data_IF_379763416168
#
_entry.id   IF_379763416168
#
_cell.length_a   1.000
_cell.length_b   1.000
_cell.length_c   1.000
_cell.angle_alpha   90.00
_cell.angle_beta   90.00
_cell.angle_gamma   90.00
#
_symmetry.space_group_name_H-M   'P 1'
#
loop_
_entity.id
_entity.type
_entity.pdbx_description
1 polymer ?
#
# COMPACT_ATOMS: atom_id res chain seq x y z
N UNK A 1 11.44 18.14 3.07
CA UNK A 1 12.28 17.14 4.42
C UNK A 1 12.13 15.82 3.53
N UNK A 2 13.23 15.00 3.76
CA UNK A 2 13.16 13.16 3.15
C UNK A 2 13.29 12.21 4.43
N UNK A 3 12.67 11.28 4.54
CA UNK A 3 13.28 10.34 5.55
C UNK A 3 13.35 8.48 4.89
N UNK A 4 14.25 7.93 5.75
CA UNK A 4 14.10 6.65 5.00
C UNK A 4 13.97 6.18 6.50
N UNK A 5 13.07 4.84 7.02
CA UNK A 5 13.22 3.90 7.91
C UNK A 5 13.36 2.34 6.93
N UNK A 6 14.06 1.79 8.43
CA UNK A 6 13.76 0.14 8.16
C UNK A 6 12.83 -0.58 9.31
N UNK A 7 12.63 -1.76 8.69
CA UNK A 7 11.66 -2.41 10.02
C UNK A 7 12.28 -3.77 9.66
N UNK A 8 12.21 -4.56 10.80
CA UNK A 8 12.79 -6.17 10.81
C UNK A 8 11.11 -6.53 11.39
N UNK A 9 10.59 -7.20 10.80
CA UNK A 9 9.43 -7.76 10.88
C UNK A 9 9.15 -8.89 11.23
N UNK A 10 8.44 -9.40 12.30
CA UNK A 10 8.55 -10.77 12.67
C UNK A 10 6.81 -11.11 13.14
N UNK A 11 6.25 -12.48 12.05
CA UNK A 11 4.36 -12.82 12.45
C UNK A 11 5.15 -14.30 12.93
N UNK A 12 4.07 -14.16 13.67
CA UNK A 12 3.13 -15.41 14.26
C UNK A 12 1.76 -15.88 14.13
N UNK A 13 1.45 -16.17 12.99
CA UNK A 13 0.47 -16.04 12.78
C UNK A 13 -0.64 -17.74 12.53
N UNK A 14 0.25 -18.45 12.52
CA UNK A 14 -0.10 -19.81 12.32
C UNK A 14 -0.30 -20.71 14.14
N UNK A 15 -1.39 -21.05 14.40
CA UNK A 15 -2.02 -21.90 15.40
C UNK A 15 -1.18 -23.38 15.42
N UNK A 16 -0.61 -23.47 16.40
CA UNK A 16 0.38 -25.05 16.57
C UNK A 16 -1.00 -26.16 16.82
N UNK A 17 -0.60 -26.92 15.77
CA UNK A 17 -1.99 -27.76 15.55
C UNK A 17 -0.92 -29.42 15.91
N UNK A 18 -2.06 -30.70 16.48
CA UNK A 18 -0.97 -31.70 17.41
C UNK A 18 0.11 -32.26 16.28
N UNK A 19 0.17 -31.31 14.79
CA UNK A 19 1.05 -32.34 13.41
C UNK A 19 1.74 -30.70 12.88
N UNK A 20 1.78 -29.61 13.57
CA UNK A 20 2.92 -28.49 12.64
C UNK A 20 3.21 -27.87 13.66
N UNK A 21 4.43 -27.59 13.62
CA UNK A 21 5.11 -26.69 14.58
C UNK A 21 4.97 -25.31 14.37
N UNK A 22 4.32 -24.29 14.45
CA UNK A 22 4.04 -23.19 14.48
C UNK A 22 5.25 -22.11 14.81
N UNK A 23 5.60 -21.88 13.35
CA UNK A 23 6.81 -20.86 13.00
C UNK A 23 6.77 -19.33 12.68
N UNK A 24 7.66 -18.73 13.76
CA UNK A 24 7.09 -17.71 13.51
C UNK A 24 8.06 -16.77 11.78
N UNK A 25 7.33 -16.54 11.01
CA UNK A 25 7.93 -15.90 9.92
C UNK A 25 8.43 -14.71 10.23
N UNK A 26 9.00 -14.17 9.68
CA UNK A 26 10.08 -13.26 9.63
C UNK A 26 10.50 -12.22 8.13
N UNK A 27 10.51 -10.87 8.04
CA UNK A 27 11.08 -10.33 6.80
C UNK A 27 11.76 -9.20 7.26
N UNK A 28 11.89 -8.29 6.23
CA UNK A 28 11.87 -6.61 6.44
C UNK A 28 11.60 -5.81 5.26
N UNK A 29 11.40 -4.43 6.05
CA UNK A 29 10.98 -3.19 4.90
C UNK A 29 11.14 -2.20 4.90
N UNK A 30 11.35 -1.80 3.92
CA UNK A 30 11.74 -0.10 3.80
C UNK A 30 10.98 0.71 3.90
N UNK A 31 10.94 2.10 4.13
CA UNK A 31 9.64 3.06 4.40
C UNK A 31 10.82 4.47 3.85
N UNK A 32 10.21 5.12 3.13
CA UNK A 32 10.70 6.09 2.22
C UNK A 32 9.44 7.62 2.35
N UNK A 33 9.65 8.50 2.66
CA UNK A 33 8.64 9.22 2.46
C UNK A 33 9.26 10.61 2.38
N UNK A 34 8.57 11.47 1.95
CA UNK A 34 8.87 12.98 1.39
C UNK A 34 8.29 14.21 1.86
N UNK A 35 8.55 15.67 2.34
CA UNK A 35 7.48 16.46 2.78
C UNK A 35 8.08 17.71 1.94
N UNK A 36 7.36 18.35 1.57
CA UNK A 36 7.45 19.79 1.04
C UNK A 36 6.58 20.66 1.92
N UNK A 37 6.80 21.65 1.58
CA UNK A 37 6.30 23.04 2.63
C UNK A 37 6.43 24.03 1.41
N UNK A 38 5.82 24.86 1.18
CA UNK A 38 6.41 26.38 0.65
C UNK A 38 6.60 27.51 1.46
N UNK A 39 7.28 28.12 1.21
CA UNK A 39 6.82 29.86 1.63
C UNK A 39 5.67 30.08 1.86
N UNK A 40 4.94 31.20 2.07
CA UNK A 40 3.97 32.33 2.66
C UNK A 40 3.99 32.70 1.44
N UNK A 41 2.78 32.70 0.34
CA UNK A 41 2.69 33.11 -0.62
C UNK A 41 1.48 34.19 -0.26
N UNK A 42 1.53 35.66 -0.33
CA UNK A 42 0.80 36.57 0.04
C UNK A 42 -0.82 36.56 -1.29
N UNK A 43 -1.95 36.35 -1.17
CA UNK A 43 -3.19 36.82 -1.54
C UNK A 43 -3.70 37.98 -1.00
N UNK A 44 -5.06 38.26 -1.68
CA UNK A 44 -5.60 39.60 -1.88
C UNK A 44 -5.66 39.85 0.35
N UNK A 45 -6.52 38.53 0.42
CA UNK A 45 -7.48 38.57 1.53
C UNK A 45 -7.05 38.02 2.58
N UNK A 46 -5.89 36.42 2.96
CA UNK A 46 -4.96 35.93 3.73
C UNK A 46 -3.44 35.78 2.84
N UNK A 47 -2.40 34.99 3.49
CA UNK A 47 -1.41 34.33 3.00
C UNK A 47 -1.63 32.82 2.77
N UNK A 48 -1.70 32.47 1.78
CA UNK A 48 -1.48 31.17 1.95
C UNK A 48 -0.30 30.12 1.59
N UNK A 49 0.28 28.48 2.19
CA UNK A 49 0.92 28.04 2.36
C UNK A 49 0.51 26.43 2.09
N UNK A 50 1.24 26.18 0.59
CA UNK A 50 1.23 24.32 0.05
C UNK A 50 1.88 23.75 0.90
N UNK A 51 1.37 22.34 1.83
CA UNK A 51 1.88 21.32 1.86
C UNK A 51 1.38 20.15 1.01
N UNK A 52 2.83 19.05 0.20
CA UNK A 52 2.76 18.10 -0.25
C UNK A 52 3.00 16.85 0.70
N UNK A 53 2.92 15.98 0.92
CA UNK A 53 3.49 14.68 1.80
C UNK A 53 3.00 13.33 0.42
N UNK A 54 4.63 12.68 0.37
CA UNK A 54 4.25 11.10 -0.55
C UNK A 54 4.88 10.34 0.93
N UNK A 55 4.76 9.36 0.65
CA UNK A 55 5.34 7.84 1.74
C UNK A 55 4.90 6.36 1.50
N UNK A 56 6.05 5.94 0.80
CA UNK A 56 6.08 4.01 0.81
C UNK A 56 6.03 3.75 1.91
N UNK A 57 5.42 2.85 2.25
CA UNK A 57 5.42 2.15 3.52
C UNK A 57 5.41 0.47 3.07
N UNK A 58 6.58 -0.29 4.10
CA UNK A 58 6.21 -1.79 4.48
C UNK A 58 6.64 -2.39 3.12
N UNK A 59 7.71 -1.52 1.93
CA UNK A 59 8.25 -2.26 0.86
C UNK A 59 9.29 -3.38 1.11
N UNK A 60 9.00 -4.16 0.84
CA UNK A 60 10.18 -5.23 1.70
C UNK A 60 9.62 -7.02 0.45
N UNK A 61 10.31 -8.23 0.73
CA UNK A 61 10.18 -9.20 0.43
C UNK A 61 8.99 -10.12 0.80
N UNK A 62 8.09 -11.16 0.26
CA UNK A 62 7.45 -11.71 0.69
C UNK A 62 7.40 -12.23 2.21
N UNK A 63 6.68 -12.39 2.91
CA UNK A 63 6.77 -13.32 4.22
C UNK A 63 6.26 -14.45 4.39
N UNK A 64 7.45 -15.58 4.22
CA UNK A 64 6.76 -16.88 3.87
C UNK A 64 6.83 -17.59 5.48
N UNK A 65 5.57 -18.44 5.70
CA UNK A 65 5.70 -19.07 7.26
C UNK A 65 5.64 -20.24 6.80
N UNK A 66 5.71 -21.21 5.59
CA UNK A 66 6.29 -22.23 5.89
C UNK A 66 7.50 -22.57 5.83
N UNK A 67 8.35 -22.54 5.82
CA UNK A 67 10.45 -22.29 5.94
C UNK A 67 10.47 -23.47 5.55
N UNK A 68 10.23 -23.39 4.14
CA UNK A 68 10.60 -24.04 3.23
C UNK A 68 12.18 -23.53 2.28
N UNK A 69 12.38 -22.80 3.21
CA UNK A 69 13.49 -22.04 1.88
C UNK A 69 12.88 -21.53 0.64
N UNK A 70 12.05 -21.27 0.12
CA UNK A 70 10.99 -20.75 -1.20
C UNK A 70 10.33 -19.73 -1.30
N UNK A 71 10.68 -18.40 -1.29
CA UNK A 71 10.30 -17.34 -1.02
C UNK A 71 8.93 -17.21 -2.25
N UNK A 72 9.17 -17.42 -3.12
CA UNK A 72 8.24 -17.81 -4.26
C UNK A 72 6.72 -17.50 -3.86
N UNK A 73 6.59 -18.49 -2.50
CA UNK A 73 4.92 -19.27 -2.03
C UNK A 73 4.71 -18.16 -0.61
N UNK A 74 5.33 -17.43 -0.38
CA UNK A 74 5.54 -16.38 0.63
C UNK A 74 3.95 -15.35 0.40
N UNK A 75 3.20 -14.56 1.41
CA UNK A 75 2.62 -13.64 1.20
C UNK A 75 3.06 -12.23 0.83
N UNK A 76 2.21 -11.54 0.05
CA UNK A 76 3.19 -9.86 0.02
C UNK A 76 3.01 -9.43 0.99
N UNK A 77 4.23 -8.15 1.47
CA UNK A 77 3.86 -7.78 2.37
C UNK A 77 2.76 -6.46 1.97
N UNK A 78 2.26 -5.88 3.12
CA UNK A 78 1.42 -4.98 2.75
C UNK A 78 1.91 -3.31 2.62
N UNK A 79 2.34 -4.18 1.18
CA UNK A 79 3.06 -2.20 0.86
C UNK A 79 1.99 -1.12 0.50
N UNK A 80 2.32 -0.20 0.99
CA UNK A 80 1.47 1.21 1.00
C UNK A 80 2.14 2.21 0.43
N UNK A 81 1.43 3.22 -0.89
CA UNK A 81 1.29 4.17 -1.04
C UNK A 81 0.53 5.21 -0.62
N UNK A 82 0.97 6.38 -0.01
CA UNK A 82 0.05 7.02 0.69
C UNK A 82 0.37 8.72 0.38
N UNK A 83 -0.34 9.86 -0.67
CA UNK A 83 -0.04 10.76 -1.05
C UNK A 83 -1.09 12.07 -0.11
N UNK A 84 -0.27 13.11 0.45
CA UNK A 84 -1.32 14.14 0.84
C UNK A 84 -1.00 15.49 0.46
N UNK A 85 -2.09 15.87 0.41
CA UNK A 85 -1.72 17.73 -0.02
C UNK A 85 -2.76 18.34 1.21
N UNK A 86 -1.87 19.55 1.30
CA UNK A 86 -2.39 20.64 2.35
C UNK A 86 -2.31 22.02 2.06
N UNK A 87 -3.09 22.40 2.69
CA UNK A 87 -3.03 24.44 1.86
C UNK A 87 -3.89 25.16 3.45
N UNK A 88 -2.83 25.80 3.93
CA UNK A 88 -3.03 27.27 4.94
C UNK A 88 -3.78 28.16 4.51
N UNK A 89 -5.06 28.46 5.02
CA UNK A 89 -5.43 29.88 4.73
C UNK A 89 -4.86 30.24 6.44
N UNK A 90 -3.93 31.17 5.87
CA UNK A 90 -3.59 32.37 7.34
C UNK A 90 -4.22 34.00 6.83
N UNK A 91 -5.16 34.04 7.86
CA UNK A 91 -5.81 35.62 7.95
C UNK A 91 -4.72 36.60 8.86
N UNK A 92 -4.41 36.04 10.17
CA UNK A 92 -3.60 36.83 10.96
C UNK A 92 -2.55 36.00 11.41
N UNK A 93 -2.18 36.41 12.28
CA UNK A 93 -1.22 36.04 13.34
C UNK A 93 -1.79 34.81 14.30
N UNK A 94 -3.54 35.18 14.45
CA UNK A 94 -3.79 34.21 15.16
C UNK A 94 -5.26 33.27 14.25
N UNK A 95 -5.16 33.91 13.06
CA UNK A 95 -6.35 32.95 12.47
C UNK A 95 -5.85 32.31 11.59
N UNK A 96 -6.08 30.82 11.53
CA UNK A 96 -5.36 30.35 10.56
C UNK A 96 -6.58 28.79 10.34
N UNK A 97 -6.89 28.52 8.66
CA UNK A 97 -7.38 27.34 8.69
C UNK A 97 -6.57 26.48 7.89
N UNK A 98 -6.56 25.40 8.22
CA UNK A 98 -5.76 24.03 7.36
C UNK A 98 -6.76 23.11 6.68
N UNK A 99 -6.64 23.21 5.72
CA UNK A 99 -7.58 21.85 4.70
C UNK A 99 -6.25 20.89 3.92
N UNK A 100 -6.71 19.57 4.42
CA UNK A 100 -5.95 18.54 4.05
C UNK A 100 -6.96 17.35 3.26
N UNK A 101 -6.16 17.17 2.00
CA UNK A 101 -6.46 15.55 1.44
C UNK A 101 -5.69 14.66 1.48
N UNK A 102 -5.92 13.39 1.64
CA UNK A 102 -5.03 12.41 1.42
C UNK A 102 -5.43 11.32 0.71
N UNK A 103 -4.53 10.44 0.13
CA UNK A 103 -5.02 9.56 -0.76
C UNK A 103 -4.40 8.14 -0.27
N UNK A 104 -4.57 6.76 -0.13
CA UNK A 104 -3.80 5.79 0.33
C UNK A 104 -4.30 4.63 -0.56
N UNK A 105 -3.11 4.10 -1.37
CA UNK A 105 -2.89 2.44 -1.79
C UNK A 105 -2.88 1.68 -1.83
N UNK A 106 -2.98 0.62 -1.02
CA UNK A 106 -2.42 -0.81 -1.20
C UNK A 106 -1.89 -0.99 -2.34
N UNK A 107 -0.83 -1.59 -2.24
CA UNK A 107 0.61 -2.01 -3.41
C UNK A 107 0.86 -3.55 -3.72
N UNK A 108 -0.34 -3.77 -3.65
CA UNK A 108 0.05 -5.58 -3.28
C UNK A 108 -1.35 -6.04 -4.56
N UNK A 109 -0.23 -6.60 -5.44
CA UNK A 109 -1.53 -7.42 -6.70
C UNK A 109 -2.78 -8.36 -6.39
N UNK A 110 -3.73 -7.37 -7.00
CA UNK A 110 -5.21 -8.20 -7.25
C UNK A 110 -4.80 -9.63 -7.16
N UNK A 111 -5.79 -10.54 -6.55
CA UNK A 111 -5.57 -11.63 -7.29
C UNK A 111 -6.12 -11.96 -8.69
N UNK A 112 -5.85 -12.81 -8.96
CA UNK A 112 -6.17 -13.24 -10.55
C UNK A 112 -7.62 -13.67 -10.23
N UNK A 113 -8.70 -13.13 -11.55
CA UNK A 113 -9.77 -13.75 -11.60
C UNK A 113 -9.68 -15.30 -12.06
N UNK A 114 -10.19 -16.69 -11.93
CA UNK A 114 -10.13 -17.28 -11.99
C UNK A 114 -10.66 -18.10 -12.78
N UNK A 115 -10.22 -18.25 -14.38
CA UNK A 115 -10.67 -18.56 -15.60
C UNK A 115 -10.58 -20.37 -16.13
N UNK A 116 -10.66 -20.92 -17.08
CA UNK A 116 -10.49 -22.09 -17.30
C UNK A 116 -8.78 -22.11 -17.72
N UNK A 117 -8.34 -22.22 -16.33
CA UNK A 117 -6.32 -22.64 -16.88
C UNK A 117 -5.84 -23.45 -17.80
N UNK A 118 -6.74 -24.57 -17.27
CA UNK A 118 -6.08 -25.95 -18.37
C UNK A 118 -6.81 -25.99 -19.02
N UNK A 119 -7.93 -25.64 -19.78
CA UNK A 119 -8.56 -25.66 -21.18
C UNK A 119 -9.54 -27.40 -21.13
N UNK A 120 -10.04 -27.13 -19.74
CA UNK A 120 -10.78 -28.54 -19.66
C UNK A 120 -12.21 -28.60 -20.06
N UNK A 121 -12.45 -27.41 -20.03
CA UNK A 121 -14.09 -26.60 -20.50
C UNK A 121 -14.86 -26.61 -19.23
N UNK A 122 -14.09 -26.21 -17.60
CA UNK A 122 -15.36 -26.13 -16.57
C UNK A 122 -13.89 -25.82 -15.78
N UNK A 123 -14.90 -24.94 -15.03
CA UNK A 123 -13.62 -23.93 -13.43
C UNK A 123 -13.91 -25.17 -12.90
N UNK A 124 -12.20 -25.15 -11.98
CA UNK A 124 -12.58 -26.59 -11.24
C UNK A 124 -11.30 -26.09 -10.08
N UNK A 125 -10.79 -26.78 -8.91
CA UNK A 125 -9.56 -26.53 -8.57
C UNK A 125 -8.61 -26.84 -8.96
N UNK A 126 -8.46 -27.14 -10.42
CA UNK A 126 -7.15 -27.35 -10.72
C UNK A 126 -7.10 -25.92 -11.62
N UNK A 127 -7.48 -24.96 -12.15
CA UNK A 127 -7.74 -23.52 -12.31
C UNK A 127 -7.37 -22.82 -11.25
N UNK A 128 -7.77 -22.92 -10.10
CA UNK A 128 -7.37 -22.22 -8.65
C UNK A 128 -6.23 -22.32 -8.16
N UNK A 129 -5.49 -23.40 -8.71
CA UNK A 129 -4.35 -24.00 -8.27
C UNK A 129 -3.41 -23.05 -9.22
N UNK A 130 -3.47 -23.21 -10.56
CA UNK A 130 -2.33 -22.79 -11.14
C UNK A 130 -3.00 -21.11 -11.37
N UNK A 131 -3.71 -21.06 -11.50
CA UNK A 131 -4.23 -19.22 -11.07
C UNK A 131 -2.98 -18.19 -9.51
N UNK A 132 -3.71 -19.61 -8.93
CA UNK A 132 -2.64 -19.02 -7.16
C UNK A 132 -1.37 -19.45 -7.69
N UNK A 133 -0.79 -19.99 -7.99
CA UNK A 133 0.67 -20.56 -8.36
C UNK A 133 1.18 -19.28 -9.17
N UNK A 134 0.80 -19.06 -10.14
CA UNK A 134 0.89 -18.01 -11.22
C UNK A 134 1.23 -16.30 -10.82
N UNK A 135 -0.06 -16.47 -9.50
CA UNK A 135 0.01 -15.10 -8.44
C UNK A 135 1.19 -14.85 -7.33
N UNK A 136 1.25 -16.35 -7.06
CA UNK A 136 2.49 -16.19 -5.89
C UNK A 136 4.10 -16.29 -6.51
N UNK A 137 3.72 -16.27 -8.00
CA UNK A 137 5.05 -16.25 -8.39
C UNK A 137 5.43 -15.07 -8.83
N UNK A 138 4.77 -14.39 -8.70
CA UNK A 138 4.79 -12.68 -9.04
C UNK A 138 6.36 -12.31 -7.75
N UNK A 139 6.77 -11.36 -8.61
CA UNK A 139 7.87 -10.77 -7.48
C UNK A 139 7.37 -9.76 -6.69
N UNK A 140 7.61 -9.65 -5.59
CA UNK A 140 7.37 -8.18 -4.77
C UNK A 140 7.15 -7.03 -5.30
N UNK A 141 8.44 -6.65 -6.00
CA UNK A 141 8.55 -5.25 -6.94
C UNK A 141 7.87 -5.30 -7.84
N UNK A 142 7.64 -6.35 -8.48
CA UNK A 142 6.63 -6.21 -9.56
C UNK A 142 5.28 -6.46 -9.64
N UNK A 143 5.13 -6.85 -8.33
CA UNK A 143 3.27 -6.76 -7.43
C UNK A 143 3.36 -5.46 -6.99
N UNK A 144 4.39 -5.03 -6.45
CA UNK A 144 3.78 -3.52 -6.23
C UNK A 144 3.58 -2.33 -7.32
N UNK A 145 4.28 -2.69 -8.08
CA UNK A 145 3.63 -1.63 -9.67
C UNK A 145 2.98 -2.08 -10.03
N UNK A 146 2.47 -3.44 -10.37
CA UNK A 146 1.12 -3.97 -11.38
C UNK A 146 -0.19 -3.90 -10.88
N UNK A 147 0.10 -3.72 -9.18
CA UNK A 147 -1.08 -2.76 -8.31
C UNK A 147 -1.83 -1.87 -8.71
N UNK A 148 -1.19 -0.90 -9.49
CA UNK A 148 -2.31 0.23 -10.28
C UNK A 148 -2.51 0.00 -11.60
N UNK A 149 -2.63 -1.08 -12.24
CA UNK A 149 -3.20 -1.57 -13.21
C UNK A 149 -3.85 -2.67 -13.57
N UNK A 150 -3.29 -3.36 -12.17
CA UNK A 150 -4.33 -5.30 -12.40
C UNK A 150 -5.80 -5.38 -12.00
N UNK A 151 -6.12 -4.00 -11.95
CA UNK A 151 -8.16 -4.24 -11.39
C UNK A 151 -8.82 -4.67 -12.47
N UNK A 152 -9.34 -6.03 -11.94
CA UNK A 152 -10.45 -6.64 -13.14
C UNK A 152 -11.45 -6.39 -14.01
N UNK A 153 -11.94 -5.31 -13.60
CA UNK A 153 -13.19 -4.42 -14.32
C UNK A 153 -12.10 -2.93 -15.01
N UNK A 154 -10.74 -2.68 -14.86
CA UNK A 154 -10.54 -1.37 -15.39
C UNK A 154 -10.32 -0.53 -14.58
N UNK A 155 -10.00 0.45 -15.03
CA UNK A 155 -10.24 2.00 -14.27
C UNK A 155 -10.89 2.52 -13.25
N UNK A 156 -12.43 1.96 -13.29
CA UNK A 156 -13.32 2.43 -12.36
C UNK A 156 -13.17 1.41 -10.75
N UNK A 157 -12.92 -0.03 -10.96
CA UNK A 157 -12.17 -0.61 -10.04
C UNK A 157 -11.18 -0.10 -9.44
N UNK A 158 -10.15 0.15 -10.54
CA UNK A 158 -8.81 0.81 -9.70
C UNK A 158 -8.84 1.90 -8.56
N UNK A 159 -9.85 2.85 -8.80
CA UNK A 159 -9.94 3.65 -8.21
C UNK A 159 -10.59 3.58 -6.87
N UNK A 160 -11.36 2.29 -6.65
CA UNK A 160 -12.20 2.08 -5.35
C UNK A 160 -11.00 1.47 -4.58
N UNK A 161 -9.96 0.89 -5.05
CA UNK A 161 -8.80 0.39 -4.28
C UNK A 161 -7.95 1.84 -3.54
N UNK A 162 -8.32 3.11 -4.04
CA UNK A 162 -8.09 4.20 -3.25
C UNK A 162 -9.10 4.15 -1.89
N UNK A 163 -7.82 4.57 -0.38
CA UNK A 163 -8.80 5.12 0.42
C UNK A 163 -8.44 6.63 0.45
N UNK A 164 -9.83 7.53 0.63
CA UNK A 164 -9.14 8.89 0.46
C UNK A 164 -9.90 9.77 2.38
N UNK A 165 -9.18 10.31 2.67
CA UNK A 165 -9.57 10.92 3.95
C UNK A 165 -9.29 12.81 3.62
N UNK A 166 -10.20 13.76 3.95
CA UNK A 166 -10.40 14.66 4.16
C UNK A 166 -10.21 15.56 5.45
N UNK A 167 -9.45 16.31 5.56
CA UNK A 167 -9.29 16.89 6.88
C UNK A 167 -9.47 18.28 6.89
N UNK A 168 -10.00 19.09 8.10
CA UNK A 168 -10.00 20.68 8.48
C UNK A 168 -9.60 21.14 9.65
N UNK A 169 -8.69 21.90 10.15
CA UNK A 169 -8.71 22.42 11.17
C UNK A 169 -8.21 23.80 11.43
N UNK A 170 -8.81 24.42 12.52
CA UNK A 170 -8.80 25.92 12.51
C UNK A 170 -8.07 26.08 13.93
N UNK A 171 -7.07 27.30 14.19
CA UNK A 171 -6.30 27.65 15.11
C UNK A 171 -6.71 29.25 15.13
N UNK A 172 -6.49 29.26 16.54
CA UNK A 172 -7.26 30.97 16.93
C UNK A 172 -6.09 30.94 18.07
#
# INVERSE_FOLDING_TARGET
AMGIGARFVRSNLQIATDNSDAKAATSFAVDIAAFYQSEEVAYNDFNGRWRAGINLQNMGPKINYNNDGNDEFGNFMPANLRLGLGFDFIFDEYNKITLTGETTKLMVPTPPKVGDEDESGTIDNTDYTIANNEYRKTSWVSGMFSSFGDAPDGLSEEFKEFTYALGAEYWY
#
